data_IF_390483148461
#
_entry.id   IF_390483148461
#
_cell.length_a   1.000
_cell.length_b   1.000
_cell.length_c   1.000
_cell.angle_alpha   90.00
_cell.angle_beta   90.00
_cell.angle_gamma   90.00
#
_symmetry.space_group_name_H-M   'P 1'
#
loop_
_entity.id
_entity.type
_entity.pdbx_description
1 polymer ?
#
# COMPACT_ATOMS: atom_id res chain seq x y z
N UNK A 1 11.96 -8.51 -11.94
CA UNK A 1 11.97 -7.37 -10.72
C UNK A 1 10.88 -7.90 -9.70
N UNK A 2 11.57 -7.63 -8.63
CA UNK A 2 10.79 -8.50 -7.11
C UNK A 2 10.43 -7.22 -6.22
N UNK A 3 9.35 -7.31 -5.74
CA UNK A 3 9.05 -6.47 -4.89
C UNK A 3 9.92 -6.75 -3.73
N UNK A 4 10.85 -6.17 -2.78
CA UNK A 4 11.67 -7.00 -1.69
C UNK A 4 11.10 -6.36 0.02
N UNK A 5 10.28 -5.31 -0.08
CA UNK A 5 10.18 -3.88 1.17
C UNK A 5 8.94 -3.62 0.94
N UNK A 6 7.96 -3.66 1.70
CA UNK A 6 6.92 -2.61 1.30
C UNK A 6 7.06 -1.54 2.90
N UNK A 7 7.21 -0.38 3.12
CA UNK A 7 7.55 0.22 4.37
C UNK A 7 6.18 1.42 4.40
N UNK A 8 5.64 1.94 5.22
CA UNK A 8 4.62 3.27 5.69
C UNK A 8 5.97 3.77 6.41
N UNK A 9 6.19 5.43 5.70
CA UNK A 9 6.76 6.14 6.09
C UNK A 9 5.92 7.25 6.53
N UNK A 10 6.26 7.69 7.60
CA UNK A 10 5.41 9.14 8.42
C UNK A 10 6.25 10.27 8.06
N UNK A 11 5.89 11.34 8.36
CA UNK A 11 6.70 13.35 8.20
C UNK A 11 5.48 14.06 8.16
N UNK A 12 5.29 14.24 9.76
CA UNK A 12 4.56 14.89 10.47
C UNK A 12 2.86 14.38 10.43
N UNK A 13 1.70 15.03 9.83
CA UNK A 13 0.67 14.62 9.50
C UNK A 13 0.66 14.08 7.50
N UNK A 14 1.81 13.73 7.31
CA UNK A 14 1.56 12.89 5.92
C UNK A 14 2.65 11.69 6.01
N UNK A 15 1.84 10.89 5.09
CA UNK A 15 2.23 9.01 5.46
C UNK A 15 2.45 8.82 3.63
N UNK A 16 3.34 8.05 3.72
CA UNK A 16 3.91 8.02 2.09
C UNK A 16 3.84 6.42 2.27
N UNK A 17 3.93 5.39 0.95
CA UNK A 17 4.04 3.60 0.98
C UNK A 17 5.08 3.77 0.67
N UNK A 18 6.05 2.91 0.54
CA UNK A 18 7.29 3.02 -0.06
C UNK A 18 7.60 1.59 -0.61
N UNK A 19 8.08 1.57 -1.19
CA UNK A 19 8.08 0.19 -2.03
C UNK A 19 9.66 -0.06 -2.49
N UNK A 20 10.29 -1.09 -2.32
CA UNK A 20 11.67 -1.26 -3.05
C UNK A 20 11.85 -2.16 -3.67
N UNK A 21 12.96 -2.87 -4.63
CA UNK A 21 12.68 -3.51 -5.64
C UNK A 21 14.38 -4.47 -5.41
N UNK A 22 14.18 -5.67 -5.96
CA UNK A 22 15.57 -6.58 -6.07
C UNK A 22 16.46 -5.61 -6.83
N UNK A 23 15.85 -5.11 -7.81
CA UNK A 23 17.14 -4.03 -8.67
C UNK A 23 17.03 -2.67 -8.37
N UNK A 24 16.79 -2.22 -6.77
CA UNK A 24 17.18 -0.87 -6.35
C UNK A 24 16.59 0.17 -7.09
N UNK A 25 14.66 -0.29 -7.65
CA UNK A 25 14.40 0.63 -8.22
C UNK A 25 13.11 0.29 -6.82
N UNK A 26 13.17 1.83 -6.48
CA UNK A 26 12.07 2.64 -5.27
C UNK A 26 10.96 3.36 -6.15
N UNK A 27 9.87 3.05 -5.67
CA UNK A 27 8.22 3.58 -6.01
C UNK A 27 7.93 4.15 -4.51
N UNK A 28 7.17 5.48 -4.39
CA UNK A 28 6.59 5.93 -3.24
C UNK A 28 5.68 6.62 -3.84
N UNK A 29 4.61 6.16 -2.70
CA UNK A 29 3.07 6.98 -3.14
C UNK A 29 2.46 7.38 -1.86
N UNK A 30 1.22 7.94 -1.92
CA UNK A 30 0.84 8.88 -0.71
C UNK A 30 -0.25 8.50 0.28
N UNK A 31 -0.07 7.86 1.49
CA UNK A 31 -1.24 7.21 2.07
C UNK A 31 -1.68 8.58 3.00
N UNK A 32 -2.93 8.31 2.50
CA UNK A 32 -4.49 9.16 3.04
C UNK A 32 -4.59 8.84 4.20
N UNK A 33 -4.19 9.09 5.32
CA UNK A 33 -5.10 8.90 6.92
C UNK A 33 -6.42 8.20 7.11
N UNK A 34 -7.23 8.29 5.52
CA UNK A 34 -8.74 8.19 5.30
C UNK A 34 -9.83 8.62 6.73
N UNK A 35 -9.78 7.14 7.69
CA UNK A 35 -10.32 7.53 8.77
C UNK A 35 -9.89 7.93 10.01
N UNK A 36 -8.64 8.66 10.00
CA UNK A 36 -8.01 8.72 11.22
C UNK A 36 -8.37 10.41 10.65
N UNK A 37 -9.23 11.54 10.81
CA UNK A 37 -9.56 12.61 10.94
C UNK A 37 -8.57 13.41 11.87
N UNK A 38 -7.29 13.17 12.66
CA UNK A 38 -6.35 13.61 13.01
C UNK A 38 -5.05 13.53 12.50
N UNK A 39 -4.95 13.08 11.37
CA UNK A 39 -3.81 12.67 10.84
C UNK A 39 -2.89 11.10 11.01
N UNK A 40 -3.73 10.64 11.77
CA UNK A 40 -2.80 9.63 12.03
C UNK A 40 -3.65 7.86 11.03
N UNK A 41 -2.55 7.48 10.58
CA UNK A 41 -2.77 6.49 9.48
C UNK A 41 -3.23 5.07 9.86
N UNK A 42 -3.97 4.74 10.78
CA UNK A 42 -3.38 3.66 11.61
C UNK A 42 -4.33 2.50 11.24
N UNK A 43 -5.49 2.62 10.80
CA UNK A 43 -6.33 1.57 9.83
C UNK A 43 -5.73 1.09 8.42
N UNK A 44 -5.46 2.47 7.73
CA UNK A 44 -4.81 2.80 5.88
C UNK A 44 -3.50 1.86 6.38
N UNK A 45 -2.82 1.94 7.25
CA UNK A 45 -1.47 1.21 7.16
C UNK A 45 -1.32 -0.31 7.43
N UNK A 46 -2.41 -0.24 8.58
CA UNK A 46 -2.91 -2.03 8.65
C UNK A 46 -3.05 -2.68 7.67
N UNK A 47 -3.88 -1.97 6.48
CA UNK A 47 -4.11 -2.62 4.88
C UNK A 47 -2.83 -2.22 4.16
N UNK A 48 -2.27 -1.48 4.05
CA UNK A 48 -0.60 -1.84 3.32
C UNK A 48 0.22 -2.36 3.86
N UNK A 49 0.11 -3.11 5.44
CA UNK A 49 0.71 -4.60 6.01
C UNK A 49 0.26 -5.72 5.47
N UNK A 50 -1.57 -5.59 5.27
CA UNK A 50 -2.56 -6.73 4.70
C UNK A 50 -1.89 -6.99 3.43
N UNK A 51 -1.91 -5.50 2.43
CA UNK A 51 -1.38 -5.82 1.32
C UNK A 51 0.06 -6.32 1.23
N UNK A 52 0.85 -5.52 1.60
CA UNK A 52 2.32 -6.44 1.73
C UNK A 52 2.80 -8.08 1.91
N UNK A 53 1.72 -8.43 2.55
CA UNK A 53 2.12 -9.94 2.59
C UNK A 53 1.92 -10.65 1.40
N UNK A 54 1.09 -10.16 -0.04
CA UNK A 54 1.03 -10.37 -1.62
C UNK A 54 2.31 -10.17 -1.73
N UNK A 55 2.18 -8.85 -1.75
CA UNK A 55 3.40 -8.36 -2.48
C UNK A 55 4.42 -8.74 -2.82
N UNK A 56 4.82 -8.78 -1.47
CA UNK A 56 6.53 -8.82 -1.47
C UNK A 56 7.13 -10.61 -2.16
N UNK A 57 8.23 -10.33 -2.91
CA UNK A 57 8.33 -11.28 -3.90
C UNK A 57 7.58 -11.62 -5.48
N UNK A 58 6.64 -10.79 -5.66
CA UNK A 58 5.95 -10.32 -6.98
C UNK A 58 6.52 -9.15 -7.85
N UNK A 59 6.23 -9.47 -8.84
CA UNK A 59 6.84 -8.82 -10.18
C UNK A 59 5.91 -7.58 -10.23
N UNK A 60 6.26 -5.86 -10.02
CA UNK A 60 5.51 -5.26 -9.24
C UNK A 60 5.02 -4.41 -10.89
N UNK A 61 5.80 -4.80 -12.14
CA UNK A 61 5.16 -4.16 -13.38
C UNK A 61 3.32 -4.75 -13.66
N UNK A 62 3.35 -5.71 -12.96
CA UNK A 62 2.03 -6.48 -12.96
C UNK A 62 0.76 -5.77 -12.49
N UNK A 63 0.45 -4.33 -12.67
CA UNK A 63 -0.14 -3.26 -11.65
C UNK A 63 -1.40 -3.62 -11.54
N UNK A 64 -2.29 -3.60 -12.52
CA UNK A 64 -3.58 -4.60 -12.49
C UNK A 64 -4.08 -5.57 -11.99
N UNK A 65 -2.94 -6.81 -12.48
CA UNK A 65 -3.32 -8.00 -11.63
C UNK A 65 -3.13 -7.89 -10.09
N UNK A 66 -2.02 -7.20 -9.38
CA UNK A 66 -2.03 -6.62 -7.85
C UNK A 66 -3.03 -6.08 -7.79
N UNK A 67 -3.28 -5.08 -8.09
CA UNK A 67 -4.28 -4.67 -7.66
C UNK A 67 -5.81 -5.04 -7.59
N UNK A 68 -5.89 -5.99 -8.51
CA UNK A 68 -7.22 -6.89 -8.52
C UNK A 68 -7.03 -8.11 -7.53
N UNK A 69 -5.90 -8.30 -7.49
CA UNK A 69 -5.75 -9.22 -5.88
C UNK A 69 -6.18 -8.62 -4.84
N UNK A 70 -5.35 -7.11 -4.77
CA UNK A 70 -5.37 -7.06 -3.46
C UNK A 70 -7.07 -6.54 -3.28
N UNK A 71 -7.97 -6.10 -4.46
CA UNK A 71 -9.05 -5.41 -4.00
C UNK A 71 -9.80 -6.42 -3.73
N UNK A 72 -9.81 -7.44 -4.09
CA UNK A 72 -10.96 -8.88 -4.55
C UNK A 72 -10.61 -9.44 -2.87
N UNK A 73 -9.72 -10.00 -2.73
CA UNK A 73 -9.81 -10.75 -1.81
C UNK A 73 -9.80 -10.54 -0.34
N UNK A 74 -10.05 -9.92 -0.18
CA UNK A 74 -10.56 -8.85 1.17
C UNK A 74 -12.34 -9.47 1.19
N UNK A 75 -12.73 -10.21 2.57
CA UNK A 75 -14.29 -10.36 2.69
C UNK A 75 -15.17 -9.13 2.58
N UNK A 76 -14.81 -8.46 3.13
CA UNK A 76 -15.63 -6.80 2.61
C UNK A 76 -14.70 -6.03 1.82
N UNK A 77 -15.19 -5.53 0.82
CA UNK A 77 -14.02 -5.45 -0.65
C UNK A 77 -14.70 -3.52 0.27
N UNK A 78 -13.37 -2.81 0.04
CA UNK A 78 -13.35 -1.44 -0.26
C UNK A 78 -13.54 -0.43 1.38
N UNK A 79 -14.25 0.31 1.20
CA UNK A 79 -14.27 1.40 2.50
C UNK A 79 -12.87 2.12 2.14
N UNK A 80 -13.11 3.47 3.10
CA UNK A 80 -12.00 4.45 2.42
C UNK A 80 -10.48 4.46 3.23
N UNK A 81 -10.34 2.85 4.40
CA UNK A 81 -9.21 2.87 4.57
C UNK A 81 -8.50 2.21 3.92
N UNK A 82 -8.84 0.56 3.33
CA UNK A 82 -8.38 -0.24 2.30
C UNK A 82 -8.40 0.99 0.99
N UNK A 83 -9.41 1.52 0.57
CA UNK A 83 -9.36 2.05 -0.76
C UNK A 83 -7.56 3.36 -0.70
N UNK A 84 -7.52 3.51 0.45
CA UNK A 84 -6.31 4.41 0.72
C UNK A 84 -4.70 3.98 0.38
N UNK A 85 -5.19 2.56 1.21
CA UNK A 85 -3.93 1.61 0.95
C UNK A 85 -3.76 1.45 -0.33
N UNK A 86 -4.93 0.54 -1.16
CA UNK A 86 -4.50 0.49 -2.13
C UNK A 86 -4.04 1.94 -2.98
N UNK A 87 -4.38 2.86 -2.69
CA UNK A 87 -4.22 3.69 -3.71
C UNK A 87 -2.56 4.48 -3.70
N UNK A 88 -2.57 3.94 -2.26
CA UNK A 88 -1.20 4.47 -2.12
C UNK A 88 -0.22 3.45 -2.46
N UNK A 89 -0.29 2.53 -2.65
CA UNK A 89 0.30 1.09 -3.59
C UNK A 89 0.48 0.95 -4.91
N UNK A 90 -0.75 1.45 -5.49
CA UNK A 90 -1.08 2.01 -6.61
C UNK A 90 0.14 3.00 -7.85
N UNK A 91 -0.41 4.37 -7.04
CA UNK A 91 0.99 5.45 -7.43
C UNK A 91 2.35 5.48 -6.93
#
# INVERSE_FOLDING_TARGET
MKVTTVTTLSADRFNYVKIETDQGITGVGELHPASGTGGTPFVPRAGVEYCSEYLIGQDPLHIERHWQHMFRRQLFRGGSDMMSALGAIDI
#
